data_IF_296968148838
#
_entry.id   IF_296968148838
#
_cell.length_a   1.000
_cell.length_b   1.000
_cell.length_c   1.000
_cell.angle_alpha   90.00
_cell.angle_beta   90.00
_cell.angle_gamma   90.00
#
_symmetry.space_group_name_H-M   'P 1'
#
loop_
_entity.id
_entity.type
_entity.pdbx_description
1 polymer ?
#
# COMPACT_ATOMS: atom_id res chain seq x y z
N UNK A 1 12.24 5.57 -11.24
CA UNK A 1 12.09 3.97 -10.49
C UNK A 1 10.74 3.24 -11.37
N UNK A 2 11.09 1.89 -11.65
CA UNK A 2 9.91 0.96 -12.18
C UNK A 2 9.00 1.31 -11.10
N UNK A 3 7.40 1.52 -11.62
CA UNK A 3 6.82 1.33 -10.94
C UNK A 3 5.94 -0.22 -10.46
N UNK A 4 5.37 0.01 -9.31
CA UNK A 4 4.49 -1.75 -9.24
C UNK A 4 3.20 -1.35 -10.53
N UNK A 5 3.02 -2.43 -10.91
CA UNK A 5 2.72 -2.93 -12.33
C UNK A 5 0.81 -2.44 -12.05
N UNK A 6 0.50 -2.40 -10.87
CA UNK A 6 -1.01 -2.24 -10.67
C UNK A 6 -1.57 -3.49 -11.27
N UNK A 7 -1.07 -4.72 -11.80
CA UNK A 7 -1.44 -6.05 -12.35
C UNK A 7 -1.58 -7.20 -11.37
N UNK A 8 -1.57 -6.87 -10.33
CA UNK A 8 -1.33 -8.02 -9.04
C UNK A 8 -2.62 -8.14 -8.41
N UNK A 9 -3.25 -9.03 -7.58
CA UNK A 9 -3.76 -9.15 -7.06
C UNK A 9 -3.97 -8.48 -5.19
N UNK A 10 -4.81 -8.13 -5.26
CA UNK A 10 -4.89 -7.17 -3.98
C UNK A 10 -5.94 -7.23 -2.98
N UNK A 11 -5.87 -7.25 -2.15
CA UNK A 11 -6.77 -6.76 -1.08
C UNK A 11 -6.60 -5.35 0.10
N UNK A 12 -7.73 -5.07 0.51
CA UNK A 12 -7.66 -3.89 1.39
C UNK A 12 -7.97 -4.78 2.77
N UNK A 13 -8.11 -4.44 3.94
CA UNK A 13 -8.68 -4.88 5.32
C UNK A 13 -9.00 -3.87 6.19
N UNK A 14 -9.87 -3.79 7.01
CA UNK A 14 -9.70 -3.00 7.81
C UNK A 14 -9.59 -4.07 9.47
N UNK A 15 -9.26 -3.55 9.83
CA UNK A 15 -9.20 -4.57 11.14
C UNK A 15 -8.86 -4.07 13.09
N UNK A 16 -9.46 -4.25 13.56
CA UNK A 16 -8.67 -3.84 15.06
C UNK A 16 -7.54 -4.10 15.43
N UNK A 17 -6.87 -3.03 16.36
CA UNK A 17 -5.86 -3.20 16.70
C UNK A 17 -5.99 -4.43 17.18
N UNK A 18 -5.14 -5.24 17.18
CA UNK A 18 -4.73 -6.93 17.58
C UNK A 18 -4.43 -6.46 19.22
N UNK A 19 -4.82 -7.56 19.75
CA UNK A 19 -4.91 -7.80 21.44
C UNK A 19 -4.21 -8.52 21.77
N UNK A 20 -3.10 -9.26 20.66
CA UNK A 20 -1.87 -9.71 20.45
C UNK A 20 -1.32 -9.61 20.08
N UNK A 21 -0.06 -9.10 19.85
CA UNK A 21 1.33 -8.49 19.38
C UNK A 21 1.58 -9.56 18.81
N UNK A 22 1.33 -9.30 17.22
CA UNK A 22 1.52 -10.51 16.09
C UNK A 22 2.63 -11.59 16.43
N UNK A 23 2.70 -12.49 16.70
CA UNK A 23 3.87 -13.53 17.22
C UNK A 23 4.88 -13.27 15.90
N UNK A 24 6.36 -13.13 15.92
CA UNK A 24 7.35 -13.59 15.37
C UNK A 24 6.83 -14.60 13.61
N UNK A 25 6.88 -14.18 12.91
CA UNK A 25 7.03 -15.01 12.17
C UNK A 25 5.32 -14.77 10.95
N UNK A 26 4.37 -13.79 11.58
CA UNK A 26 3.12 -13.96 10.57
C UNK A 26 3.23 -12.73 9.65
N UNK A 27 2.81 -13.26 7.93
CA UNK A 27 2.99 -12.17 7.13
C UNK A 27 2.46 -11.44 7.06
N UNK A 28 0.84 -11.64 8.03
CA UNK A 28 -0.32 -10.49 8.00
C UNK A 28 0.75 -9.71 9.27
N UNK A 29 0.22 -8.51 9.04
CA UNK A 29 0.14 -7.33 10.25
C UNK A 29 -0.89 -7.68 11.13
N UNK A 30 -2.13 -8.28 11.05
CA UNK A 30 -3.40 -8.61 11.95
C UNK A 30 -3.77 -10.26 11.87
N UNK A 31 -3.98 -10.91 13.22
CA UNK A 31 -4.99 -11.75 13.01
C UNK A 31 -6.39 -11.58 12.15
N UNK A 32 -6.92 -12.21 11.45
CA UNK A 32 -8.17 -12.57 10.59
C UNK A 32 -9.35 -12.42 11.41
N UNK A 33 -9.09 -13.35 12.58
CA UNK A 33 -10.10 -12.54 13.55
C UNK A 33 -10.62 -11.50 14.20
N UNK A 34 -9.63 -10.12 14.17
CA UNK A 34 -9.50 -8.80 14.32
C UNK A 34 -10.29 -8.14 12.90
N UNK A 35 -10.64 -8.80 11.93
CA UNK A 35 -10.62 -8.16 10.85
C UNK A 35 -12.09 -7.79 10.58
N UNK A 36 -12.41 -6.70 10.47
CA UNK A 36 -13.55 -5.87 10.18
C UNK A 36 -14.36 -5.90 9.22
N UNK A 37 -13.92 -5.58 8.07
CA UNK A 37 -13.90 -5.43 6.98
C UNK A 37 -12.76 -5.77 5.54
N UNK A 38 -13.30 -6.78 4.78
CA UNK A 38 -12.04 -7.03 3.82
C UNK A 38 -13.04 -6.17 2.74
N UNK A 39 -12.11 -5.53 1.08
CA UNK A 39 -12.58 -5.13 0.17
C UNK A 39 -11.44 -6.33 -0.66
N UNK A 40 -12.06 -6.61 -1.75
CA UNK A 40 -11.38 -7.65 -2.50
C UNK A 40 -11.38 -7.12 -3.89
N UNK A 41 -10.57 -7.25 -4.79
CA UNK A 41 -10.68 -6.79 -6.29
C UNK A 41 -12.01 -7.41 -7.05
N UNK A 42 -12.53 -6.52 -7.83
CA UNK A 42 -13.45 -7.31 -8.73
C UNK A 42 -13.25 -8.48 -9.64
N UNK A 43 -11.74 -8.79 -9.93
CA UNK A 43 -10.93 -10.24 -10.41
C UNK A 43 -11.31 -11.24 -9.92
N UNK A 44 -11.30 -10.97 -8.47
CA UNK A 44 -11.25 -12.58 -7.20
C UNK A 44 -12.32 -13.09 -7.77
N UNK A 45 -11.98 -13.75 -8.34
CA UNK A 45 -13.17 -15.18 -8.69
C UNK A 45 -13.57 -15.86 -8.08
N UNK A 46 -13.11 -16.17 -7.02
CA UNK A 46 -13.06 -17.45 -5.89
C UNK A 46 -12.77 -17.03 -4.50
N UNK A 47 -13.85 -16.59 -3.10
CA UNK A 47 -13.56 -16.80 -1.91
C UNK A 47 -13.05 -18.06 -1.65
N UNK A 48 -11.75 -17.91 -1.69
CA UNK A 48 -10.93 -19.53 -1.45
C UNK A 48 -10.86 -20.37 0.00
N UNK A 49 -12.35 -20.20 -0.29
CA UNK A 49 -13.24 -20.82 1.45
C UNK A 49 -12.38 -20.28 2.53
N UNK A 50 -12.39 -18.70 2.68
CA UNK A 50 -12.06 -18.18 3.91
C UNK A 50 -13.18 -18.07 4.44
N UNK A 51 -13.11 -18.04 5.65
CA UNK A 51 -14.00 -18.14 6.40
C UNK A 51 -14.88 -17.24 6.77
N UNK A 52 -15.94 -16.97 6.82
CA UNK A 52 -17.33 -15.98 6.53
C UNK A 52 -17.27 -15.40 8.21
N UNK A 53 -16.19 -14.96 8.75
CA UNK A 53 -16.12 -14.30 9.87
C UNK A 53 -16.25 -12.33 10.13
N UNK A 54 -16.46 -12.03 8.80
CA UNK A 54 -15.85 -10.46 8.43
C UNK A 54 -16.43 -10.73 7.07
N UNK A 55 -17.30 -9.51 6.68
CA UNK A 55 -18.13 -8.76 5.55
C UNK A 55 -16.76 -8.76 4.52
N UNK A 56 -17.50 -8.78 3.52
CA UNK A 56 -16.56 -8.95 2.01
C UNK A 56 -16.83 -7.76 1.05
N UNK A 57 -16.47 -6.76 0.74
CA UNK A 57 -16.74 -6.08 -0.49
C UNK A 57 -16.00 -6.06 -1.18
N UNK A 58 -16.69 -5.50 -2.76
CA UNK A 58 -15.53 -5.61 -3.57
C UNK A 58 -15.34 -3.81 -4.37
N UNK A 59 -13.91 -4.07 -4.87
CA UNK A 59 -13.55 -2.43 -4.90
C UNK A 59 -14.33 -1.69 -5.56
N UNK A 60 -14.77 -1.89 -6.87
CA UNK A 60 -15.69 -1.09 -7.49
C UNK A 60 -17.46 -1.00 -6.51
N UNK A 61 -17.32 -1.60 -5.96
CA UNK A 61 -18.60 -1.10 -5.19
C UNK A 61 -18.70 0.16 -4.23
N UNK A 62 -17.19 -0.07 -3.71
CA UNK A 62 -17.14 0.71 -1.96
C UNK A 62 -16.33 1.82 -2.47
N UNK A 63 -16.75 2.66 -1.97
CA UNK A 63 -15.85 4.09 -1.76
C UNK A 63 -15.32 4.27 0.17
N UNK A 64 -14.40 4.83 -0.24
CA UNK A 64 -14.11 5.70 1.38
C UNK A 64 -14.68 5.88 1.77
N UNK A 65 -15.88 7.06 1.32
CA UNK A 65 -16.96 7.61 2.40
C UNK A 65 -17.65 7.12 2.73
N UNK A 66 -17.80 5.31 2.04
CA UNK A 66 -18.97 4.82 2.47
C UNK A 66 -18.01 4.18 3.81
N UNK A 67 -17.13 4.22 3.97
CA UNK A 67 -16.04 3.58 5.61
C UNK A 67 -15.49 4.16 6.42
N UNK A 68 -15.52 5.94 5.97
CA UNK A 68 -14.97 6.68 6.61
C UNK A 68 -16.12 8.35 6.58
N UNK A 69 -16.93 8.57 7.50
CA UNK A 69 -17.57 9.65 7.29
C UNK A 69 -16.48 10.77 7.64
N UNK A 70 -17.23 12.30 7.34
CA UNK A 70 -16.19 13.78 7.14
C UNK A 70 -15.20 13.81 8.02
N UNK A 71 -15.30 13.61 9.75
CA UNK A 71 -14.48 13.33 10.43
C UNK A 71 -13.17 12.46 10.72
N UNK A 72 -13.65 11.64 10.13
CA UNK A 72 -12.54 10.50 9.70
C UNK A 72 -12.89 9.42 10.20
N UNK A 73 -14.12 8.85 10.99
CA UNK A 73 -14.64 8.10 12.01
C UNK A 73 -14.94 7.16 11.00
N UNK A 74 -14.98 5.69 11.72
CA UNK A 74 -15.29 4.49 10.52
C UNK A 74 -17.46 4.92 10.57
N UNK A 75 -17.43 4.69 9.28
CA UNK A 75 -19.04 4.92 9.04
C UNK A 75 -19.64 3.36 8.69
N UNK A 76 -20.79 3.51 8.30
CA UNK A 76 -22.04 2.75 8.24
C UNK A 76 -21.91 1.23 8.44
N UNK A 77 -20.64 0.74 6.89
CA UNK A 77 -20.10 -0.28 6.78
C UNK A 77 -19.27 -1.23 7.73
N UNK A 78 -18.52 -0.14 8.58
CA UNK A 78 -17.80 -0.95 9.81
C UNK A 78 -18.67 -0.70 11.29
N UNK A 79 -19.88 -1.36 11.30
CA UNK A 79 -20.57 -1.05 12.52
C UNK A 79 -19.66 -1.97 13.51
N UNK A 80 -19.48 -1.10 14.85
CA UNK A 80 -19.39 -0.97 16.32
C UNK A 80 -20.44 -1.85 16.65
N UNK A 81 -20.71 -3.07 17.37
CA UNK A 81 -22.05 -3.54 17.97
C UNK A 81 -22.78 -2.45 18.20
N UNK A 82 -24.14 -2.47 18.33
CA UNK A 82 -24.84 -2.10 19.53
C UNK A 82 -24.70 -1.72 20.40
N UNK A 83 -24.80 0.21 20.92
CA UNK A 83 -24.41 0.20 22.79
C UNK A 83 -23.03 0.72 22.80
N UNK A 84 -22.26 0.46 21.12
CA UNK A 84 -21.17 1.52 21.82
C UNK A 84 -20.51 2.70 20.61
N UNK A 85 -22.26 3.69 20.51
CA UNK A 85 -21.60 4.59 19.71
C UNK A 85 -21.03 6.10 20.42
N UNK A 86 -19.64 5.81 20.13
CA UNK A 86 -19.21 6.69 20.38
C UNK A 86 -19.15 8.46 19.36
N UNK A 87 -19.78 9.50 20.03
CA UNK A 87 -19.40 10.49 19.05
C UNK A 87 -17.98 10.43 17.99
N UNK A 88 -17.08 10.47 18.63
CA UNK A 88 -15.66 10.26 17.75
C UNK A 88 -15.69 8.53 18.14
N UNK A 89 -15.77 7.22 16.99
CA UNK A 89 -15.55 6.08 17.14
C UNK A 89 -14.18 5.99 16.47
N UNK A 90 -13.57 4.69 17.07
CA UNK A 90 -11.66 4.78 16.74
C UNK A 90 -11.35 4.86 15.61
N UNK A 91 -10.58 5.16 14.96
CA UNK A 91 -9.95 5.27 14.05
C UNK A 91 -8.89 4.02 13.70
N UNK A 92 -9.42 2.98 13.14
CA UNK A 92 -8.71 1.95 13.04
C UNK A 92 -7.62 2.23 11.63
N UNK A 93 -6.87 1.14 11.71
CA UNK A 93 -5.57 0.96 10.47
C UNK A 93 -6.23 0.24 9.63
N UNK A 94 -5.96 0.50 8.17
CA UNK A 94 -6.59 0.01 7.06
C UNK A 94 -5.01 -0.75 6.76
N UNK A 95 -5.32 -1.72 6.32
CA UNK A 95 -3.98 -2.86 5.75
C UNK A 95 -4.33 -3.16 4.17
N UNK A 96 -3.45 -2.92 3.01
CA UNK A 96 -3.55 -3.21 1.90
C UNK A 96 -2.23 -4.13 1.63
N UNK A 97 -2.73 -5.10 0.77
CA UNK A 97 -1.94 -6.16 0.70
C UNK A 97 -2.10 -6.15 -1.05
N UNK A 98 -0.62 -5.80 -1.43
CA UNK A 98 -0.55 -6.04 -2.68
C UNK A 98 0.14 -7.19 -3.41
N UNK A 99 -0.49 -7.97 -4.68
CA UNK A 99 0.67 -9.31 -4.92
C UNK A 99 0.48 -10.38 -4.37
N UNK A 100 -0.31 -11.23 -4.13
CA UNK A 100 -0.62 -12.66 -3.11
C UNK A 100 1.01 -13.37 -3.27
N UNK A 101 1.57 -13.22 -4.75
CA UNK A 101 2.27 -13.70 -4.45
C UNK A 101 3.88 -13.56 -3.51
N UNK A 102 4.47 -12.34 -3.54
CA UNK A 102 5.50 -11.33 -3.10
C UNK A 102 5.22 -10.90 -1.49
N UNK A 103 3.68 -10.78 -1.53
CA UNK A 103 2.62 -10.56 -0.11
C UNK A 103 3.63 -9.33 0.65
N UNK A 104 3.20 -8.43 -0.30
CA UNK A 104 3.37 -6.50 -0.38
C UNK A 104 2.67 -6.34 1.27
N UNK A 105 2.32 -6.11 1.87
CA UNK A 105 1.29 -5.58 2.99
C UNK A 105 1.92 -4.18 3.57
N UNK A 106 0.89 -3.39 3.58
CA UNK A 106 1.24 -1.91 3.52
C UNK A 106 -0.16 -1.93 4.61
N UNK A 107 0.54 -0.84 6.10
CA UNK A 107 -0.56 -0.26 7.05
C UNK A 107 -0.29 0.93 6.89
N UNK A 108 -2.04 1.58 6.40
CA UNK A 108 -2.49 2.64 6.29
C UNK A 108 -2.77 3.61 7.78
N UNK A 109 -2.74 4.66 8.71
CA UNK A 109 -2.75 5.31 9.75
C UNK A 109 -3.41 6.53 9.45
N UNK A 110 -4.75 6.44 9.77
CA UNK A 110 -5.14 8.13 9.61
C UNK A 110 -4.57 8.53 10.27
N UNK A 111 -3.81 10.38 10.92
CA UNK A 111 -3.65 11.08 11.38
C UNK A 111 -3.92 12.39 11.59
N UNK A 112 -5.10 12.63 11.07
CA UNK A 112 -5.81 14.26 10.70
C UNK A 112 -6.27 14.39 9.39
N UNK A 113 -6.92 15.12 9.76
CA UNK A 113 -7.46 15.98 8.20
C UNK A 113 -6.85 17.45 8.41
N UNK A 114 -6.66 18.28 7.18
CA UNK A 114 -6.13 19.60 7.20
C UNK A 114 -7.00 20.28 5.42
N UNK A 115 -6.86 21.61 5.04
CA UNK A 115 -7.22 21.82 3.71
C UNK A 115 -5.66 21.23 3.12
N UNK A 116 -6.24 20.93 1.94
CA UNK A 116 -5.33 20.59 0.79
C UNK A 116 -4.48 21.85 -0.03
N UNK A 117 -3.08 21.84 -0.08
CA UNK A 117 -2.51 23.14 -0.57
C UNK A 117 -2.67 22.69 -2.38
N UNK A 118 -2.44 21.68 -2.54
CA UNK A 118 -2.33 20.63 -3.91
C UNK A 118 -3.68 19.86 -4.38
N UNK A 119 -3.67 20.03 -5.89
CA UNK A 119 -4.82 19.34 -6.33
C UNK A 119 -4.73 17.92 -6.21
N UNK A 120 -3.38 17.24 -5.92
CA UNK A 120 -2.87 16.03 -5.55
C UNK A 120 -2.37 15.81 -4.28
N UNK A 121 -2.19 14.49 -4.25
CA UNK A 121 -1.33 13.95 -3.29
C UNK A 121 0.14 14.39 -2.69
N UNK A 122 0.69 14.90 -1.60
CA UNK A 122 1.35 15.66 -1.60
C UNK A 122 2.47 14.91 -0.08
N UNK A 123 3.64 14.30 -0.72
CA UNK A 123 4.59 13.76 0.25
C UNK A 123 5.19 14.71 1.46
N UNK A 124 4.86 14.36 2.47
CA UNK A 124 5.59 15.35 3.68
C UNK A 124 6.75 14.50 4.24
N UNK A 125 7.20 12.98 4.06
CA UNK A 125 7.96 12.63 4.61
C UNK A 125 8.21 11.17 4.07
N UNK A 126 9.11 10.59 4.27
CA UNK A 126 9.68 9.28 3.16
C UNK A 126 11.03 8.99 3.84
N UNK A 127 11.15 7.68 3.90
CA UNK A 127 12.39 6.91 4.39
C UNK A 127 12.40 5.17 3.39
N UNK A 128 13.61 5.24 3.07
CA UNK A 128 14.16 4.08 2.18
C UNK A 128 13.07 4.08 0.80
N UNK A 129 14.05 3.12 0.16
CA UNK A 129 13.47 3.13 -1.28
C UNK A 129 12.16 1.74 -1.36
N UNK A 130 11.58 2.51 -2.47
CA UNK A 130 10.30 1.63 -2.27
C UNK A 130 10.75 -0.07 -3.52
N UNK A 131 10.47 -1.07 -2.55
CA UNK A 131 11.34 -2.08 -3.09
C UNK A 131 10.47 -2.63 -4.53
N UNK A 132 11.57 -2.77 -5.98
CA UNK A 132 11.59 -3.16 -7.29
C UNK A 132 10.20 -4.25 -6.44
N UNK A 133 9.49 -4.44 -8.31
CA UNK A 133 8.50 -5.40 -8.08
C UNK A 133 9.12 -6.74 -8.92
N UNK A 134 8.11 -7.66 -8.37
CA UNK A 134 8.90 -9.13 -8.34
C UNK A 134 10.15 -9.76 -7.66
N UNK A 135 10.22 -8.56 -6.25
CA UNK A 135 11.75 -8.75 -5.52
C UNK A 135 11.58 -9.84 -4.28
N UNK A 136 10.56 -10.36 -4.28
CA UNK A 136 10.44 -12.07 -3.58
C UNK A 136 9.65 -11.45 -2.31
N UNK A 137 9.04 -11.23 -1.97
CA UNK A 137 8.56 -10.76 -0.04
C UNK A 137 9.48 -9.32 0.13
N UNK A 138 9.59 -8.72 1.86
CA UNK A 138 10.23 -8.29 2.16
C UNK A 138 11.38 -8.62 2.47
N UNK A 139 11.45 -10.26 2.27
CA UNK A 139 12.92 -10.76 2.48
C UNK A 139 13.67 -10.63 1.67
N UNK A 140 13.09 -10.95 0.39
CA UNK A 140 13.85 -10.60 -0.97
C UNK A 140 14.26 -9.37 -1.38
N UNK A 141 13.71 -8.53 -0.73
CA UNK A 141 13.80 -6.84 -1.44
C UNK A 141 14.89 -6.67 -0.08
N UNK A 142 15.45 -7.03 1.67
CA UNK A 142 16.72 -7.29 2.15
C UNK A 142 17.73 -7.94 1.46
N UNK A 143 17.71 -8.53 1.26
CA UNK A 143 18.78 -9.14 0.27
C UNK A 143 19.02 -8.61 -0.80
N UNK A 144 18.47 -7.83 -1.72
CA UNK A 144 18.94 -6.87 -2.58
C UNK A 144 19.37 -5.45 -1.51
N UNK A 145 18.83 -5.37 -0.63
CA UNK A 145 19.54 -4.42 -0.04
C UNK A 145 21.02 -4.61 0.44
N UNK A 146 21.14 -5.21 1.06
CA UNK A 146 22.08 -6.22 1.35
C UNK A 146 22.82 -6.31 0.64
N UNK A 147 22.97 -6.57 -0.87
CA UNK A 147 23.83 -6.96 -1.56
C UNK A 147 24.60 -5.45 -2.27
N UNK A 148 23.59 -5.04 -2.34
CA UNK A 148 23.99 -3.06 -2.59
C UNK A 148 25.36 -2.38 -1.16
N UNK A 149 24.66 -2.68 0.02
CA UNK A 149 25.75 -2.62 1.12
C UNK A 149 26.68 -3.35 0.83
N UNK A 150 26.69 -4.51 0.53
CA UNK A 150 28.10 -5.11 0.69
C UNK A 150 29.27 -4.50 0.14
N UNK A 151 30.80 -4.36 0.77
CA UNK A 151 31.43 -3.94 0.20
C UNK A 151 32.84 -4.83 -0.88
N UNK A 152 32.38 -5.87 -0.74
CA UNK A 152 32.42 -6.87 -1.73
C UNK A 152 31.58 -8.13 -2.42
N UNK A 153 30.59 -7.82 -3.02
CA UNK A 153 29.81 -8.84 -2.91
C UNK A 153 30.11 -9.97 -3.64
N UNK A 154 29.06 -11.51 -3.78
CA UNK A 154 29.68 -12.53 -3.79
C UNK A 154 29.02 -12.47 -5.45
N UNK A 155 29.34 -13.47 -5.80
CA UNK A 155 28.79 -14.11 -7.41
C UNK A 155 27.21 -13.75 -7.30
N UNK A 156 26.15 -14.64 -6.76
CA UNK A 156 25.17 -14.40 -6.49
C UNK A 156 24.67 -12.72 -6.48
N UNK A 157 25.09 -12.35 -5.18
CA UNK A 157 25.08 -10.75 -4.79
C UNK A 157 25.08 -9.79 -6.12
N UNK A 158 26.39 -10.06 -7.44
CA UNK A 158 26.59 -9.39 -8.49
C UNK A 158 25.22 -9.62 -9.27
N UNK A 159 24.82 -10.75 -9.23
CA UNK A 159 24.13 -10.92 -10.19
C UNK A 159 22.43 -10.65 -9.56
N UNK A 160 22.17 -9.80 -8.26
CA UNK A 160 20.96 -9.81 -7.93
C UNK A 160 20.88 -8.41 -8.15
N UNK A 161 22.42 -7.66 -8.20
CA UNK A 161 22.54 -5.91 -8.00
C UNK A 161 22.10 -5.65 -9.70
N UNK A 162 22.89 -6.70 -10.75
CA UNK A 162 22.63 -6.68 -12.04
C UNK A 162 21.30 -6.86 -12.52
N UNK A 163 20.29 -7.12 -12.05
CA UNK A 163 18.86 -7.88 -11.70
C UNK A 163 17.96 -6.52 -11.75
N UNK A 164 18.62 -5.87 -10.28
CA UNK A 164 17.47 -5.01 -9.74
C UNK A 164 18.17 -3.55 -10.60
N UNK A 165 19.05 -3.41 -10.78
CA UNK A 165 19.58 -2.32 -12.29
C UNK A 165 18.76 -2.52 -13.12
N UNK A 166 18.94 -3.30 -14.13
CA UNK A 166 17.96 -3.83 -15.33
C UNK A 166 15.99 -3.33 -14.60
N UNK A 167 15.33 -4.19 -13.51
CA UNK A 167 14.29 -3.89 -13.32
C UNK A 167 13.97 -2.66 -12.72
N UNK A 168 14.79 -1.86 -12.26
CA UNK A 168 14.48 -0.67 -11.27
C UNK A 168 14.16 0.72 -12.57
N UNK A 169 13.88 0.48 -13.64
CA UNK A 169 13.89 1.63 -14.36
C UNK A 169 14.87 2.73 -14.66
N UNK A 170 15.65 2.34 -14.09
CA UNK A 170 16.84 4.01 -13.60
C UNK A 170 17.99 3.41 -13.80
N UNK A 171 18.31 2.10 -14.11
CA UNK A 171 19.63 1.65 -14.66
C UNK A 171 20.62 1.29 -13.56
N UNK A 172 21.75 1.96 -14.24
CA UNK A 172 23.08 1.72 -13.45
C UNK A 172 22.72 2.65 -12.07
N UNK A 173 22.23 4.05 -11.97
CA UNK A 173 21.80 4.76 -11.23
C UNK A 173 20.87 4.50 -9.98
N UNK A 174 20.42 3.21 -9.79
CA UNK A 174 20.14 2.35 -8.82
C UNK A 174 20.52 2.53 -7.89
N UNK A 175 19.86 2.63 -6.85
CA UNK A 175 20.51 2.23 -5.21
C UNK A 175 19.32 2.61 -4.19
N UNK A 176 18.97 0.89 -4.06
CA UNK A 176 18.12 0.96 -3.16
C UNK A 176 17.98 1.26 -1.62
N UNK A 177 18.90 1.83 -1.13
CA UNK A 177 19.24 2.13 0.12
C UNK A 177 19.55 4.10 0.17
N UNK A 178 19.43 4.57 -1.28
CA UNK A 178 19.12 6.38 -1.13
C UNK A 178 18.27 6.65 -0.31
N UNK A 179 18.34 7.77 -0.02
CA UNK A 179 17.47 8.87 0.65
C UNK A 179 16.27 8.98 -0.36
N UNK A 180 14.68 9.25 -0.14
CA UNK A 180 13.74 9.51 -1.02
C UNK A 180 14.01 10.96 -1.10
N UNK A 181 13.80 11.74 -2.27
CA UNK A 181 14.12 12.87 -3.00
C UNK A 181 12.43 13.46 -2.66
N UNK A 182 12.19 13.85 -1.52
CA UNK A 182 10.50 14.62 -1.46
C UNK A 182 10.23 15.52 -2.30
N UNK A 183 11.24 16.62 -2.85
CA UNK A 183 10.82 17.80 -3.99
C UNK A 183 10.38 16.60 -5.34
N UNK A 184 11.36 15.75 -5.66
CA UNK A 184 11.15 14.91 -7.17
C UNK A 184 9.60 14.12 -6.77
N UNK A 185 9.14 13.32 -5.63
CA UNK A 185 8.62 12.39 -5.10
C UNK A 185 6.97 13.76 -5.34
N UNK A 186 7.09 14.99 -4.80
CA UNK A 186 6.19 15.61 -5.16
C UNK A 186 6.02 16.76 -6.72
N UNK A 187 6.83 16.41 -7.35
CA UNK A 187 6.97 16.97 -8.81
C UNK A 187 5.68 16.79 -9.62
N UNK A 188 5.13 18.02 -10.02
CA UNK A 188 3.81 17.56 -10.83
C UNK A 188 3.61 17.14 -12.10
N UNK A 189 5.10 16.79 -12.41
CA UNK A 189 5.46 15.59 -13.96
C UNK A 189 5.17 14.20 -13.37
N UNK A 190 5.48 13.81 -12.03
CA UNK A 190 5.42 12.56 -11.51
C UNK A 190 3.78 12.70 -11.51
N UNK A 191 3.54 13.40 -11.18
CA UNK A 191 1.51 12.91 -10.66
C UNK A 191 1.03 13.19 -12.02
N UNK A 192 0.86 13.93 -12.99
CA UNK A 192 0.37 13.91 -14.33
C UNK A 192 0.98 12.98 -15.06
N UNK A 193 2.33 12.34 -14.97
CA UNK A 193 2.46 10.60 -15.53
C UNK A 193 1.35 9.60 -15.01
N UNK A 194 1.62 9.69 -13.43
CA UNK A 194 0.48 8.66 -12.46
C UNK A 194 -0.77 8.91 -13.66
N UNK A 195 -1.36 10.03 -13.46
CA UNK A 195 -2.86 9.99 -13.84
C UNK A 195 -2.95 9.82 -15.62
N UNK A 196 -1.79 9.75 -16.35
CA UNK A 196 -1.83 9.33 -17.70
C UNK A 196 -2.10 7.78 -17.87
N UNK A 197 -0.98 7.54 -17.06
CA UNK A 197 -0.20 5.73 -17.18
C UNK A 197 -1.50 4.70 -16.56
N UNK A 198 -1.78 5.37 -15.23
CA UNK A 198 -2.37 4.83 -14.29
C UNK A 198 -3.84 4.60 -14.42
N UNK A 199 -4.41 5.90 -14.55
CA UNK A 199 -5.62 6.60 -14.43
C UNK A 199 -6.31 6.02 -15.99
N UNK A 200 -5.56 6.80 -16.98
CA UNK A 200 -5.88 6.77 -18.35
C UNK A 200 -6.36 8.14 -18.47
N UNK A 201 -6.18 8.95 -17.71
CA UNK A 201 -6.79 10.82 -17.84
C UNK A 201 -5.80 11.32 -18.27
N UNK A 202 -6.28 11.84 -19.76
CA UNK A 202 -5.25 12.96 -20.56
C UNK A 202 -5.13 14.46 -19.66
N UNK A 203 -4.10 14.89 -20.26
CA UNK A 203 -3.99 16.14 -19.56
C UNK A 203 -5.13 17.45 -19.52
N UNK A 204 -5.97 16.59 -20.10
CA UNK A 204 -7.31 18.06 -20.63
C UNK A 204 -8.60 17.90 -19.36
N UNK A 205 -8.17 17.51 -18.23
CA UNK A 205 -8.81 17.87 -16.42
C UNK A 205 -8.46 18.38 -15.32
N UNK A 206 -7.90 19.78 -15.90
CA UNK A 206 -7.22 20.76 -14.73
C UNK A 206 -9.05 20.57 -13.79
N UNK A 207 -9.23 20.13 -13.02
CA UNK A 207 -10.38 20.23 -12.24
C UNK A 207 -10.55 21.78 -11.92
N UNK A 208 -11.22 22.00 -12.55
CA UNK A 208 -11.90 23.77 -11.95
C UNK A 208 -12.62 23.55 -10.88
N UNK A 209 -12.25 23.69 -10.03
CA UNK A 209 -13.07 23.58 -8.42
C UNK A 209 -13.79 24.92 -8.86
#
# INVERSE_FOLDING_TARGET
MARWQNCHLHEFTFAKPSSRDTLSGSLRFTDPRDDLLRIVSSDTKDDFGLPNHCPVEYENHVKLEDIYDPSGCLHHLVRVPPGQVSVLGPVYPLFYLYDFGDYWNHKLIFKGRKYAREAYPVTISATGCCPVEDSGSPSGWNNVKKAFASKTPNREQRELIKWAQEVSGVGLTFDPNRIPDIEALNSREHWVQYMRLVVGVGEAHEAVY
#
